data_IF_547435007886
#
_entry.id   IF_547435007886
#
_cell.length_a   1.000
_cell.length_b   1.000
_cell.length_c   1.000
_cell.angle_alpha   90.00
_cell.angle_beta   90.00
_cell.angle_gamma   90.00
#
_symmetry.space_group_name_H-M   'P 1'
#
loop_
_entity.id
_entity.type
_entity.pdbx_description
1 polymer ?
#
# COMPACT_ATOMS: atom_id res chain seq x y z
N UNK A 1 31.87 3.63 -0.04
CA UNK A 1 31.31 4.47 1.31
C UNK A 1 30.51 3.42 1.70
N UNK A 2 30.04 2.69 2.61
CA UNK A 2 29.34 1.36 3.27
C UNK A 2 28.09 2.28 3.74
N UNK A 3 26.59 2.49 2.95
CA UNK A 3 25.58 2.49 3.28
C UNK A 3 24.60 1.28 3.89
N UNK A 4 23.94 1.65 5.40
CA UNK A 4 23.73 0.44 6.07
C UNK A 4 21.65 1.15 6.24
N UNK A 5 20.90 0.46 4.92
CA UNK A 5 19.80 1.47 4.84
C UNK A 5 18.07 0.61 5.62
N UNK A 6 17.91 1.20 7.18
CA UNK A 6 16.72 0.13 7.61
C UNK A 6 15.72 0.29 6.98
N UNK A 7 14.93 -0.42 6.31
CA UNK A 7 14.04 -0.88 5.52
C UNK A 7 12.81 -1.39 6.13
N UNK A 8 11.28 -0.68 6.33
CA UNK A 8 10.46 -0.89 6.70
C UNK A 8 9.23 -1.25 5.25
N UNK A 9 8.71 -2.14 5.08
CA UNK A 9 7.73 -3.28 4.45
C UNK A 9 6.34 -2.48 5.06
N UNK A 10 5.57 -1.75 4.36
CA UNK A 10 4.15 -1.47 4.87
C UNK A 10 3.30 -2.30 4.61
N UNK A 11 2.29 -2.11 5.83
CA UNK A 11 1.09 -3.44 5.58
C UNK A 11 1.56 -4.99 6.16
N UNK A 12 2.87 -5.34 6.71
CA UNK A 12 3.46 -6.36 7.65
C UNK A 12 4.61 -5.79 8.40
N UNK A 13 4.79 -4.50 8.71
CA UNK A 13 5.44 -3.78 9.77
C UNK A 13 6.84 -4.77 10.03
N UNK A 14 7.55 -5.42 9.01
CA UNK A 14 8.75 -5.59 9.04
C UNK A 14 10.00 -4.86 8.24
N UNK A 15 11.24 -5.30 9.29
CA UNK A 15 12.34 -4.53 9.11
C UNK A 15 13.13 -5.15 8.97
N UNK A 16 14.26 -4.80 7.61
CA UNK A 16 15.06 -5.33 6.84
C UNK A 16 16.42 -4.22 6.87
N UNK A 17 17.68 -5.05 7.51
CA UNK A 17 18.69 -3.67 7.52
C UNK A 17 19.63 -4.09 5.97
N UNK A 18 19.66 -3.46 4.71
CA UNK A 18 20.24 -3.34 3.52
C UNK A 18 21.28 -2.60 3.60
N UNK A 19 22.25 -3.35 3.55
CA UNK A 19 23.80 -2.98 3.57
C UNK A 19 24.01 -2.67 1.96
N UNK A 20 23.92 -1.66 1.45
CA UNK A 20 24.96 -1.13 0.25
C UNK A 20 26.21 -0.62 0.19
N UNK A 21 27.11 -1.30 -0.50
CA UNK A 21 28.33 -1.21 -0.66
C UNK A 21 29.10 0.11 -1.08
N UNK A 22 28.71 0.85 -1.89
CA UNK A 22 29.17 2.50 -2.48
C UNK A 22 27.90 3.40 -2.67
N UNK A 23 26.64 2.39 -2.43
CA UNK A 23 25.44 3.71 -3.00
C UNK A 23 25.08 3.94 -4.11
N UNK A 24 26.28 3.23 -5.07
CA UNK A 24 25.44 3.47 -6.32
C UNK A 24 24.25 2.24 -6.66
N UNK A 25 24.18 1.75 -5.98
CA UNK A 25 22.41 1.17 -5.87
C UNK A 25 21.39 1.65 -6.17
N UNK A 26 20.53 1.71 -7.13
CA UNK A 26 19.18 2.03 -7.18
C UNK A 26 18.59 1.80 -5.78
N UNK A 27 17.23 2.86 -5.57
CA UNK A 27 16.48 3.07 -4.43
C UNK A 27 15.23 1.46 -4.71
N UNK A 28 15.24 1.62 -6.43
CA UNK A 28 14.69 0.18 -6.86
C UNK A 28 14.92 -0.95 -6.22
N UNK A 29 16.47 -1.13 -6.36
CA UNK A 29 16.96 -2.38 -5.79
C UNK A 29 17.39 -2.66 -4.51
N UNK A 30 17.08 -1.34 -3.89
CA UNK A 30 16.96 -1.43 -2.40
C UNK A 30 15.69 -1.79 -2.02
N UNK A 31 14.84 -1.91 -2.77
CA UNK A 31 13.32 -2.44 -2.67
C UNK A 31 12.97 -3.62 -2.46
N UNK A 32 13.42 -4.60 -3.90
CA UNK A 32 13.80 -5.36 -4.10
C UNK A 32 14.67 -6.36 -3.30
N UNK A 33 15.59 -5.73 -2.57
CA UNK A 33 15.89 -6.89 -2.02
C UNK A 33 15.13 -6.65 -0.30
N UNK A 34 14.96 -5.94 0.23
CA UNK A 34 13.97 -5.99 1.22
C UNK A 34 13.34 -6.58 1.06
N UNK A 35 12.48 -6.93 -0.39
CA UNK A 35 11.19 -7.37 -0.72
C UNK A 35 11.44 -8.79 -0.87
N UNK A 36 12.56 -9.43 -1.44
CA UNK A 36 13.23 -11.16 -1.71
C UNK A 36 13.74 -11.49 -0.21
N UNK A 37 14.13 -11.09 0.79
CA UNK A 37 14.38 -11.16 2.27
C UNK A 37 13.10 -11.64 2.57
N UNK A 38 12.43 -11.05 2.25
CA UNK A 38 10.54 -11.40 3.27
C UNK A 38 9.79 -11.91 2.58
N UNK A 39 10.46 -12.08 1.08
CA UNK A 39 9.42 -13.60 0.62
C UNK A 39 10.33 -14.97 0.80
N UNK A 40 11.58 -14.64 1.27
CA UNK A 40 12.62 -15.72 1.46
C UNK A 40 12.60 -16.47 3.31
N UNK A 41 11.57 -15.20 4.24
CA UNK A 41 11.63 -15.29 5.59
C UNK A 41 10.00 -16.49 5.66
N UNK A 42 9.28 -15.61 4.67
CA UNK A 42 7.46 -15.76 4.52
C UNK A 42 7.68 -17.29 3.78
N UNK A 43 8.24 -17.69 2.50
CA UNK A 43 8.48 -18.44 1.93
C UNK A 43 7.44 -18.52 0.76
N UNK A 44 6.81 -17.12 0.43
CA UNK A 44 5.83 -16.66 -0.62
C UNK A 44 6.98 -16.44 -1.77
N UNK A 45 6.06 -16.48 -2.60
CA UNK A 45 6.64 -16.53 -4.28
C UNK A 45 6.99 -15.21 -4.82
N UNK A 46 7.63 -14.63 -5.26
CA UNK A 46 8.17 -13.51 -5.60
C UNK A 46 7.32 -12.91 -7.11
N UNK A 47 6.79 -12.46 -6.54
CA UNK A 47 5.52 -11.58 -7.63
C UNK A 47 6.24 -10.24 -8.35
N UNK A 48 6.05 -9.61 -9.22
CA UNK A 48 6.42 -8.32 -10.07
C UNK A 48 5.48 -7.75 -8.93
N UNK A 49 6.44 -6.53 -8.09
CA UNK A 49 5.68 -5.43 -7.46
C UNK A 49 6.14 -4.02 -7.65
N UNK A 50 5.39 -3.25 -7.74
CA UNK A 50 5.82 -1.55 -7.76
C UNK A 50 5.87 -1.58 -6.29
N UNK A 51 7.40 -0.78 -6.33
CA UNK A 51 7.68 -0.08 -5.31
C UNK A 51 7.46 1.29 -5.05
N UNK A 52 6.57 2.05 -3.80
CA UNK A 52 6.70 3.04 -3.51
C UNK A 52 7.20 3.47 -2.39
N UNK A 53 8.99 4.31 -2.39
CA UNK A 53 9.34 4.44 -1.49
C UNK A 53 9.27 5.76 -0.77
N UNK A 54 9.29 6.09 0.57
CA UNK A 54 9.38 7.08 1.37
C UNK A 54 10.61 7.12 2.39
N UNK A 55 10.74 8.23 3.02
CA UNK A 55 11.66 8.71 4.29
C UNK A 55 10.95 8.54 5.23
N UNK A 56 11.34 7.99 6.40
CA UNK A 56 10.67 8.04 7.22
C UNK A 56 10.58 9.41 8.40
N UNK A 57 11.32 10.04 8.17
CA UNK A 57 11.62 11.17 8.88
C UNK A 57 11.10 12.12 8.42
N UNK A 58 10.39 12.77 7.35
CA UNK A 58 10.00 13.80 6.71
C UNK A 58 8.56 13.30 5.65
N UNK A 59 8.33 12.40 5.72
CA UNK A 59 8.24 11.49 4.31
C UNK A 59 7.80 11.92 2.80
N UNK A 60 8.87 12.23 2.90
CA UNK A 60 9.43 12.86 1.15
C UNK A 60 9.50 10.99 0.54
N UNK A 61 8.91 11.26 -0.62
CA UNK A 61 8.78 10.34 -1.96
C UNK A 61 10.45 10.17 -2.42
N UNK A 62 11.04 9.06 -2.12
CA UNK A 62 12.16 8.68 -3.12
C UNK A 62 11.95 8.21 -4.58
N UNK A 63 12.46 8.46 -5.71
CA UNK A 63 12.22 8.06 -6.83
C UNK A 63 12.99 6.61 -7.05
N UNK A 64 12.30 5.58 -7.60
CA UNK A 64 13.41 4.19 -7.68
C UNK A 64 14.72 4.27 -8.25
N UNK A 65 14.63 5.15 -9.18
CA UNK A 65 16.09 5.34 -10.48
C UNK A 65 17.07 5.90 -9.89
N UNK A 66 16.53 6.50 -8.97
CA UNK A 66 17.63 7.93 -7.96
C UNK A 66 19.17 6.54 -7.20
N UNK A 67 20.12 6.73 -7.26
CA UNK A 67 21.12 6.05 -6.68
C UNK A 67 21.36 6.34 -4.91
N UNK A 68 21.52 5.57 -4.38
CA UNK A 68 21.03 5.57 -2.98
C UNK A 68 22.01 6.85 -2.19
N UNK A 69 23.23 6.74 -2.64
CA UNK A 69 24.33 7.84 -2.21
C UNK A 69 23.62 9.27 -2.30
N UNK A 70 22.92 9.04 -3.73
CA UNK A 70 22.29 10.89 -3.85
C UNK A 70 21.38 11.26 -3.11
N UNK A 71 20.26 10.44 -2.60
CA UNK A 71 18.82 10.62 -1.71
C UNK A 71 18.90 10.14 -0.43
N UNK A 72 19.85 9.05 0.27
CA UNK A 72 20.03 8.73 1.31
C UNK A 72 21.18 8.83 1.92
N UNK A 73 20.90 9.19 3.50
CA UNK A 73 22.30 9.26 4.39
C UNK A 73 22.79 7.67 4.74
N UNK A 74 23.93 7.37 5.26
CA UNK A 74 24.00 6.26 6.01
C UNK A 74 23.17 5.83 7.41
N UNK A 75 22.52 5.02 7.51
CA UNK A 75 21.48 4.82 8.75
C UNK A 75 20.27 5.67 8.28
N UNK A 76 20.25 6.44 6.95
CA UNK A 76 18.68 6.89 7.14
C UNK A 76 17.56 5.69 6.96
N UNK A 77 16.27 5.52 7.63
CA UNK A 77 15.19 4.60 7.40
C UNK A 77 14.10 5.00 6.68
N UNK A 78 14.20 4.21 5.87
CA UNK A 78 13.01 4.43 4.86
C UNK A 78 12.15 3.47 5.03
N UNK A 79 10.60 3.66 4.25
CA UNK A 79 9.29 2.80 4.23
C UNK A 79 8.78 2.30 3.09
N UNK A 80 8.86 1.00 2.45
CA UNK A 80 8.29 0.77 1.32
C UNK A 80 7.07 0.34 1.58
N UNK A 81 5.88 0.92 0.20
CA UNK A 81 4.50 0.35 -0.16
C UNK A 81 4.88 -0.96 -1.22
N UNK A 82 4.43 -1.94 -1.57
CA UNK A 82 3.71 -2.79 -2.28
C UNK A 82 2.54 -2.95 -3.18
N UNK A 83 2.19 -2.21 -4.38
CA UNK A 83 1.22 -2.52 -4.90
C UNK A 83 1.87 -3.59 -6.16
N UNK A 84 0.58 -5.12 -6.01
CA UNK A 84 0.85 -5.77 -7.29
C UNK A 84 0.85 -5.46 -8.32
N UNK A 85 2.02 -5.61 -9.48
CA UNK A 85 1.86 -5.08 -10.79
C UNK A 85 0.68 -6.08 -11.27
N UNK A 86 -0.35 -5.33 -11.23
CA UNK A 86 -1.19 -6.33 -12.31
C UNK A 86 -1.14 -6.26 -13.56
N UNK A 87 -0.76 -7.06 -14.11
CA UNK A 87 -0.50 -6.78 -15.90
C UNK A 87 -1.45 -6.28 -16.54
N UNK A 88 -1.80 -5.08 -17.32
CA UNK A 88 -2.65 -4.73 -18.14
C UNK A 88 -3.80 -6.00 -18.85
N UNK A 89 -4.98 -6.00 -18.04
CA UNK A 89 -5.87 -5.74 -19.09
C UNK A 89 -7.55 -5.40 -18.78
N UNK A 90 -6.83 -4.48 -17.90
CA UNK A 90 -8.43 -3.71 -17.11
C UNK A 90 -8.02 -2.25 -17.10
N UNK A 91 -8.82 -1.30 -17.70
CA UNK A 91 -8.74 0.10 -17.98
C UNK A 91 -9.56 0.85 -16.36
N UNK A 92 -9.38 0.23 -14.82
CA UNK A 92 -9.67 0.63 -14.31
C UNK A 92 -9.38 0.89 -13.29
N UNK A 93 -9.06 2.47 -13.13
CA UNK A 93 -8.20 3.25 -11.64
C UNK A 93 -9.07 2.54 -10.60
N UNK A 94 -8.54 1.00 -10.01
CA UNK A 94 -9.04 0.74 -8.78
C UNK A 94 -7.60 0.95 -7.56
N UNK A 95 -7.56 1.63 -6.91
CA UNK A 95 -7.19 1.19 -5.81
C UNK A 95 -6.98 0.12 -5.14
N UNK A 96 -6.49 -1.10 -5.35
CA UNK A 96 -6.80 -1.83 -4.87
C UNK A 96 -5.43 -2.28 -3.57
N UNK A 97 -6.34 -1.40 -2.30
CA UNK A 97 -5.25 -2.12 -1.32
C UNK A 97 -6.32 -3.37 -1.15
N UNK A 98 -5.62 -4.75 -1.68
CA UNK A 98 -6.08 -6.03 -1.18
C UNK A 98 -6.09 -5.99 0.60
N UNK A 99 -6.19 -5.39 1.14
CA UNK A 99 -6.85 -5.48 2.86
C UNK A 99 -7.88 -5.90 3.06
N UNK A 100 -8.59 -6.51 3.08
CA UNK A 100 -9.90 -6.98 3.28
C UNK A 100 -11.00 -5.90 3.99
N UNK A 101 -10.61 -4.53 3.61
CA UNK A 101 -11.69 -3.66 4.51
C UNK A 101 -12.97 -4.43 4.06
N UNK A 102 -13.52 -4.93 5.88
CA UNK A 102 -14.68 -5.08 5.84
C UNK A 102 -15.65 -4.47 5.46
N UNK A 103 -16.62 -4.87 4.42
CA UNK A 103 -17.42 -3.63 4.21
C UNK A 103 -18.85 -3.43 4.76
N UNK A 104 -19.24 -2.73 4.62
CA UNK A 104 -21.07 -2.50 5.42
C UNK A 104 -22.07 -1.91 4.29
N UNK A 105 -22.77 -2.66 3.61
CA UNK A 105 -23.56 -2.47 2.94
C UNK A 105 -25.31 -1.63 3.54
N UNK A 106 -24.99 -0.60 2.87
CA UNK A 106 -26.29 0.07 3.14
C UNK A 106 -27.46 0.24 2.10
N UNK A 107 -28.58 -0.33 2.45
CA UNK A 107 -29.54 -0.69 1.66
C UNK A 107 -30.74 0.00 2.04
N UNK A 108 -30.46 0.86 2.65
CA UNK A 108 -31.55 1.90 3.81
C UNK A 108 -32.41 0.94 4.95
N UNK A 109 -32.31 -0.52 4.80
CA UNK A 109 -33.51 -1.35 5.79
C UNK A 109 -32.24 -2.49 6.83
N UNK A 110 -31.21 -2.74 5.62
CA UNK A 110 -30.59 -3.98 7.08
C UNK A 110 -29.25 -3.52 7.43
N UNK A 111 -29.14 -1.93 7.96
CA UNK A 111 -28.23 -1.77 8.91
C UNK A 111 -28.54 -1.95 10.38
N UNK A 112 -27.57 -2.61 11.27
CA UNK A 112 -27.55 -2.80 12.76
C UNK A 112 -27.04 -2.01 13.60
N UNK A 113 -27.20 -1.89 14.81
CA UNK A 113 -26.10 -1.03 15.73
C UNK A 113 -25.13 -1.36 16.04
N UNK A 114 -24.48 -2.64 15.48
CA UNK A 114 -23.43 -3.84 15.39
C UNK A 114 -22.40 -3.02 14.56
N UNK A 115 -23.08 -2.86 13.36
CA UNK A 115 -22.43 -2.08 11.73
C UNK A 115 -21.91 -0.61 12.60
N UNK A 116 -22.72 0.03 12.89
CA UNK A 116 -22.48 1.49 13.33
C UNK A 116 -21.23 1.42 13.77
N UNK A 117 -20.90 0.23 15.20
CA UNK A 117 -20.07 0.44 15.69
C UNK A 117 -18.93 0.28 15.04
N UNK A 118 -18.66 -0.74 14.38
CA UNK A 118 -18.03 -1.04 13.71
C UNK A 118 -16.78 0.10 12.38
N UNK A 119 -18.20 0.46 12.04
CA UNK A 119 -18.00 1.91 10.97
C UNK A 119 -17.31 2.90 11.96
N UNK A 120 -17.18 2.84 13.37
CA UNK A 120 -16.61 4.20 13.71
C UNK A 120 -15.30 3.73 14.55
N UNK A 121 -14.76 2.14 13.89
CA UNK A 121 -13.53 1.68 14.32
C UNK A 121 -12.41 2.19 13.30
N UNK A 122 -13.14 2.81 12.12
CA UNK A 122 -12.42 3.07 10.45
C UNK A 122 -11.64 2.09 9.48
N UNK A 123 -11.76 1.02 10.17
CA UNK A 123 -11.34 -0.38 9.52
C UNK A 123 -12.71 -0.36 8.44
N UNK A 124 -13.71 -0.26 8.45
CA UNK A 124 -14.74 -0.33 7.45
C UNK A 124 -15.37 0.20 6.29
N UNK A 125 -15.75 0.27 5.38
CA UNK A 125 -16.34 0.81 4.34
C UNK A 125 -17.28 0.51 4.05
N UNK A 126 -18.20 1.37 3.65
CA UNK A 126 -19.46 2.00 3.30
C UNK A 126 -19.84 1.32 1.84
N UNK A 127 -20.52 0.26 1.03
CA UNK A 127 -20.76 -0.16 0.10
C UNK A 127 -22.35 0.15 -0.27
N UNK A 128 -22.47 0.80 -1.44
CA UNK A 128 -24.01 1.24 -1.79
C UNK A 128 -24.89 0.41 -2.57
N UNK A 129 -25.43 -0.09 -2.49
CA UNK A 129 -25.95 -1.67 -3.80
C UNK A 129 -26.39 -0.20 -5.10
N UNK A 130 -26.69 -0.87 -6.12
CA UNK A 130 -26.71 -0.60 -7.44
C UNK A 130 -28.02 0.23 -7.25
N UNK A 131 -29.23 -0.38 -6.57
CA UNK A 131 -30.71 -0.82 -6.41
C UNK A 131 -30.40 0.99 -5.37
N UNK A 132 -30.05 1.17 -4.68
CA UNK A 132 -30.09 1.71 -3.80
C UNK A 132 -29.55 3.12 -4.74
N UNK A 133 -28.70 3.25 -5.56
CA UNK A 133 -28.22 4.28 -6.46
C UNK A 133 -29.03 4.33 -7.30
N UNK A 134 -30.16 3.95 -7.64
CA UNK A 134 -30.69 3.91 -8.78
C UNK A 134 -32.51 4.74 -8.31
N UNK A 135 -33.08 4.37 -6.48
CA UNK A 135 -33.65 4.64 -6.05
C UNK A 135 -33.52 6.31 -5.66
N UNK A 136 -32.43 6.43 -5.40
CA UNK A 136 -32.22 7.93 -4.93
C UNK A 136 -32.14 8.99 -6.09
N UNK A 137 -31.52 8.23 -7.22
CA UNK A 137 -31.50 9.03 -8.19
C UNK A 137 -33.04 9.35 -8.96
N UNK A 138 -33.56 8.15 -8.79
CA UNK A 138 -35.45 8.42 -9.07
C UNK A 138 -35.93 9.25 -8.05
N UNK A 139 -35.45 9.68 -6.48
CA UNK A 139 -36.07 10.52 -5.69
C UNK A 139 -35.66 11.74 -6.04
N UNK A 140 -34.53 12.15 -7.06
CA UNK A 140 -33.63 13.45 -7.04
C UNK A 140 -34.27 13.83 -8.02
N UNK A 141 -35.20 12.89 -9.00
CA UNK A 141 -35.81 13.26 -10.49
C UNK A 141 -37.17 14.16 -9.91
N UNK A 142 -37.66 13.88 -8.64
CA UNK A 142 -39.30 13.85 -8.21
C UNK A 142 -39.11 15.68 -7.03
N UNK A 143 -37.85 16.21 -7.21
CA UNK A 143 -37.61 16.88 -6.24
C UNK A 143 -37.19 18.09 -7.31
#
# INVERSE_FOLDING_TARGET
MIFRIPVTILGVQEKFLIVCRDGQETVQWLCEIAYQRYAEKHKTKTVNYCFVARRITDGSLLSLDDHVEQVLADNEAIEIDTTKHMNDDDDSFNVATDEKRHVVRLDGYHLKSSDLVRLGTGDYQIELPDETWTAVRKAREVI
#
